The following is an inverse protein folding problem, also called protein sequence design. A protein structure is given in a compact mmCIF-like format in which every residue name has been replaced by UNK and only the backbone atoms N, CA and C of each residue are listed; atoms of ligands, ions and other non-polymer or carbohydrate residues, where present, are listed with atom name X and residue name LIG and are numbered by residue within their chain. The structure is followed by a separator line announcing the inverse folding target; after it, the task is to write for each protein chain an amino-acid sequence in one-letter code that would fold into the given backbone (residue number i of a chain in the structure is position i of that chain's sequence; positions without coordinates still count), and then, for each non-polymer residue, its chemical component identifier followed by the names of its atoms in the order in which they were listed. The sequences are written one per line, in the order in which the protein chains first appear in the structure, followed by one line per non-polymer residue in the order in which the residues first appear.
data_IF_741100525600
#
_entry.id   IF_741100525600
#
_cell.length_a   1.000
_cell.length_b   1.000
_cell.length_c   1.000
_cell.angle_alpha   90.00
_cell.angle_beta   90.00
_cell.angle_gamma   90.00
#
_symmetry.space_group_name_H-M   'P 1'
#
loop_
_entity.id
_entity.type
_entity.pdbx_description
1 polymer ?
#
# COMPACT_ATOMS: atom_id res chain seq x y z
N UNK A 1 -5.30 -6.23 18.46
CA UNK A 1 -5.36 -5.33 17.17
C UNK A 1 -5.02 -6.10 15.91
N UNK A 2 -6.39 -6.33 15.15
CA UNK A 2 -5.77 -6.93 13.86
C UNK A 2 -5.17 -5.62 13.50
N UNK A 3 -3.56 -6.58 12.11
CA UNK A 3 -2.96 -5.89 11.77
C UNK A 3 -3.27 -5.63 10.42
N UNK A 4 -3.24 -4.01 9.59
CA UNK A 4 -3.46 -3.80 8.23
C UNK A 4 -2.73 -4.01 7.48
N UNK A 5 -3.04 -3.96 6.09
CA UNK A 5 -2.16 -4.23 4.83
C UNK A 5 -1.25 -3.24 4.92
N UNK A 6 -2.00 -1.94 5.12
CA UNK A 6 -1.20 -0.45 4.93
C UNK A 6 0.40 -0.69 6.25
N UNK A 7 -0.19 -1.21 7.04
CA UNK A 7 1.26 -1.54 8.56
C UNK A 7 2.09 -2.44 8.01
N UNK A 8 1.62 -3.48 7.17
CA UNK A 8 2.42 -4.55 6.52
C UNK A 8 3.36 -3.96 5.59
N UNK A 9 2.72 -3.27 4.82
CA UNK A 9 3.57 -2.48 3.94
C UNK A 9 4.69 -2.07 4.50
N UNK A 10 4.24 -0.79 5.25
CA UNK A 10 5.24 0.04 5.75
C UNK A 10 6.51 -0.78 6.78
N UNK A 11 6.12 -1.27 7.79
CA UNK A 11 6.86 -2.27 8.73
C UNK A 11 7.69 -3.43 7.95
N UNK A 12 6.79 -4.34 6.90
CA UNK A 12 7.58 -5.21 6.16
C UNK A 12 8.52 -5.04 4.96
N UNK A 13 7.88 -3.60 4.40
CA UNK A 13 8.81 -3.74 2.96
C UNK A 13 9.14 -2.50 2.59
N UNK A 14 8.36 -0.75 3.33
CA UNK A 14 9.68 0.17 3.00
C UNK A 14 10.19 0.38 4.00
N UNK A 15 9.99 -0.33 5.47
CA UNK A 15 11.41 -0.28 5.85
C UNK A 15 12.27 -1.34 6.04
N UNK A 16 12.52 -2.42 5.15
CA UNK A 16 13.90 -3.11 4.73
C UNK A 16 14.12 -2.43 3.24
N UNK A 17 13.34 -2.13 2.25
CA UNK A 17 13.98 -1.66 0.47
C UNK A 17 13.36 -0.79 0.16
N UNK A 18 12.71 0.22 1.16
CA UNK A 18 12.62 1.99 0.76
C UNK A 18 11.50 1.76 0.16
N UNK A 19 10.87 2.44 -0.16
CA UNK A 19 9.41 3.25 -1.19
C UNK A 19 9.26 2.85 -2.27
N UNK A 20 8.58 2.07 -2.92
CA UNK A 20 8.38 1.46 -4.42
C UNK A 20 8.17 2.37 -5.20
N UNK A 21 8.53 2.59 -6.46
CA UNK A 21 8.13 3.40 -7.03
C UNK A 21 6.29 3.17 -7.72
N UNK A 22 6.02 2.06 -7.69
CA UNK A 22 4.75 1.94 -7.61
C UNK A 22 4.12 0.31 -7.69
N UNK A 23 3.09 0.28 -7.20
CA UNK A 23 2.29 -1.07 -6.49
C UNK A 23 1.39 -1.57 -7.37
N UNK A 24 1.07 -2.37 -8.14
CA UNK A 24 -0.36 -3.03 -8.56
C UNK A 24 -0.45 -4.06 -8.32
N UNK A 25 -2.52 -3.51 -7.77
CA UNK A 25 -3.14 -4.36 -6.99
C UNK A 25 -4.56 -5.43 -7.06
N UNK A 26 -4.91 -6.21 -7.05
CA UNK A 26 -6.49 -6.46 -7.49
C UNK A 26 -7.38 -5.29 -6.84
N UNK A 27 -8.16 -5.68 -6.97
CA UNK A 27 -9.75 -4.44 -6.38
C UNK A 27 -10.18 -4.83 -5.33
N UNK A 28 -9.25 -5.96 -4.60
CA UNK A 28 -9.43 -6.31 -3.14
C UNK A 28 -9.99 -4.93 -1.96
N UNK A 29 -10.53 -5.14 -1.06
CA UNK A 29 -11.27 -4.10 -0.27
C UNK A 29 -9.72 -3.40 0.37
N UNK A 30 -8.89 -4.57 1.33
CA UNK A 30 -7.49 -3.75 1.43
C UNK A 30 -7.15 -2.52 0.82
N UNK A 31 -6.84 -3.19 -0.47
CA UNK A 31 -6.07 -2.48 -1.55
C UNK A 31 -6.77 -0.80 -1.86
N UNK A 32 -8.38 -1.41 -1.94
CA UNK A 32 -9.29 -0.14 -2.43
C UNK A 32 -9.62 0.94 -0.89
N UNK A 33 -8.93 0.56 0.76
CA UNK A 33 -9.49 0.88 1.35
C UNK A 33 -8.83 2.65 1.67
N UNK A 34 -9.37 3.17 1.93
CA UNK A 34 -8.82 5.27 2.33
C UNK A 34 -7.46 5.10 3.00
N UNK A 35 -6.90 4.37 3.61
CA UNK A 35 -6.44 4.18 4.47
C UNK A 35 -4.95 3.43 3.82
N UNK A 36 -4.92 2.69 3.01
CA UNK A 36 -3.89 1.83 1.77
C UNK A 36 -4.08 2.97 0.95
N UNK A 37 -4.84 3.65 0.38
CA UNK A 37 -4.64 5.04 -0.77
C UNK A 37 -4.11 6.01 0.09
N UNK A 38 -3.97 6.76 1.06
CA UNK A 38 -3.66 7.66 1.95
C UNK A 38 -1.98 7.47 2.05
N UNK A 39 -1.42 6.12 2.60
CA UNK A 39 -0.01 5.44 2.69
C UNK A 39 0.63 5.50 1.26
N UNK A 40 -0.24 4.90 0.07
CA UNK A 40 0.41 5.29 -1.20
C UNK A 40 0.79 6.89 -1.58
N UNK A 41 -0.15 8.00 -1.31
CA UNK A 41 0.03 8.95 -1.54
C UNK A 41 1.15 9.30 -1.08
N UNK A 42 0.88 9.36 0.56
CA UNK A 42 1.88 10.07 1.61
C UNK A 42 3.24 9.50 1.28
N UNK A 43 3.56 8.49 0.82
CA UNK A 43 4.99 7.93 0.02
C UNK A 43 5.03 8.11 -1.09
N UNK A 44 4.07 8.90 -1.49
CA UNK A 44 4.43 8.91 -3.48
C UNK A 44 4.35 7.84 -4.49
N UNK A 45 3.85 6.99 -4.29
CA UNK A 45 3.83 5.23 -4.67
C UNK A 45 2.28 5.47 -5.77
N UNK A 46 3.21 5.12 -6.91
CA UNK A 46 2.02 5.29 -7.73
C UNK A 46 1.34 3.53 -7.81
N UNK A 47 0.09 3.61 -7.32
CA UNK A 47 -1.18 2.81 -7.15
C UNK A 47 -1.56 2.40 -7.92
N UNK A 48 -1.52 1.41 -8.86
CA UNK A 48 -2.59 0.99 -9.86
C UNK A 48 -3.29 -0.36 -9.72
N UNK A 49 -3.90 -0.61 -10.21
CA UNK A 49 -5.35 -2.13 -10.33
C UNK A 49 -5.57 -2.59 -11.45
N UNK A 50 -6.13 -3.80 -11.24
CA UNK A 50 -6.62 -4.53 -12.54
C UNK A 50 -7.82 -3.91 -12.96
N UNK A 51 -8.38 -3.75 -13.62
CA UNK A 51 -9.79 -3.50 -14.12
C UNK A 51 -10.96 -4.28 -14.44
#
# INVERSE_FOLDING_TARGET
MPVTTAEVLLQNWVSRFGTPLQIHTDQGRNFTSAVFKGLCDLLEIKKTQTT
#
